data_IF_073661866095
#
_entry.id   IF_073661866095
#
_cell.length_a   1.000
_cell.length_b   1.000
_cell.length_c   1.000
_cell.angle_alpha   90.00
_cell.angle_beta   90.00
_cell.angle_gamma   90.00
#
_symmetry.space_group_name_H-M   'P 1'
#
loop_
_entity.id
_entity.type
_entity.pdbx_description
1 polymer ?
#
# COMPACT_ATOMS: atom_id res chain seq x y z
N UNK A 1 17.79 9.25 18.36
CA UNK A 1 16.90 8.87 17.79
C UNK A 1 16.89 9.25 16.08
N UNK A 2 17.46 8.14 15.33
CA UNK A 2 17.71 7.97 13.83
C UNK A 2 16.33 8.06 13.22
N UNK A 3 15.15 9.21 12.63
CA UNK A 3 14.64 9.05 11.62
C UNK A 3 14.86 7.98 10.64
N UNK A 4 14.41 6.92 9.89
CA UNK A 4 14.17 6.36 8.66
C UNK A 4 13.42 6.48 7.77
N UNK A 5 13.58 7.66 7.46
CA UNK A 5 12.77 7.93 5.95
C UNK A 5 13.20 6.96 5.09
N UNK A 6 11.99 5.91 4.91
CA UNK A 6 11.85 5.29 3.66
C UNK A 6 11.78 6.18 2.54
N UNK A 7 12.48 6.41 2.16
CA UNK A 7 12.01 6.95 0.72
C UNK A 7 11.92 6.08 -0.23
N UNK A 8 10.52 6.02 -0.26
CA UNK A 8 9.79 5.14 -1.51
C UNK A 8 10.26 5.85 -2.97
N UNK A 9 11.47 5.59 -3.40
CA UNK A 9 12.08 5.95 -4.81
C UNK A 9 11.33 5.05 -5.47
N UNK A 10 9.94 5.85 -6.44
CA UNK A 10 9.64 5.02 -7.83
C UNK A 10 10.98 5.42 -8.71
N UNK A 11 11.44 4.58 -9.40
CA UNK A 11 12.76 4.86 -10.05
C UNK A 11 11.79 4.72 -11.71
N UNK A 12 11.19 5.78 -12.43
CA UNK A 12 10.90 5.70 -13.53
C UNK A 12 12.20 5.54 -14.76
N UNK A 13 12.38 4.55 -15.53
CA UNK A 13 13.11 4.53 -16.62
C UNK A 13 12.13 4.84 -17.87
N UNK A 14 11.86 5.78 -18.38
CA UNK A 14 10.96 5.63 -19.63
C UNK A 14 9.56 5.81 -19.63
N UNK A 15 8.87 5.72 -18.18
CA UNK A 15 7.65 5.11 -18.55
C UNK A 15 7.08 6.96 -18.00
N UNK A 16 5.33 7.05 -18.55
CA UNK A 16 4.74 8.70 -18.48
C UNK A 16 4.64 8.91 -16.80
N UNK A 17 4.54 9.75 -16.62
CA UNK A 17 4.51 9.96 -14.80
C UNK A 17 3.31 9.53 -14.52
N UNK A 18 3.34 8.30 -13.88
CA UNK A 18 2.42 7.96 -12.78
C UNK A 18 1.45 8.99 -12.29
N UNK A 19 0.36 8.84 -12.11
CA UNK A 19 -0.57 9.71 -11.78
C UNK A 19 -1.40 9.22 -10.61
N UNK A 20 -2.30 8.03 -11.23
CA UNK A 20 -2.95 6.91 -10.11
C UNK A 20 -2.08 6.19 -9.37
N UNK A 21 -1.87 5.48 -8.26
CA UNK A 21 -1.95 4.93 -7.43
C UNK A 21 -2.10 4.00 -6.65
N UNK A 22 -2.82 2.52 -6.38
CA UNK A 22 -3.94 2.14 -5.64
C UNK A 22 -2.74 1.22 -4.31
N UNK A 23 -3.34 1.21 -3.28
CA UNK A 23 -2.42 0.90 -2.45
C UNK A 23 -3.17 -0.38 -1.15
N UNK A 24 -3.20 -1.80 -1.21
CA UNK A 24 -3.72 -2.85 -1.23
C UNK A 24 -3.12 -3.41 0.05
N UNK A 25 -3.63 -4.75 0.43
CA UNK A 25 -2.67 -5.19 1.43
C UNK A 25 -3.34 -5.88 2.81
N UNK A 26 -3.26 -6.99 2.89
CA UNK A 26 -4.17 -7.57 4.27
C UNK A 26 -2.65 -6.92 5.62
N UNK A 27 -1.45 -6.24 5.22
CA UNK A 27 -0.77 -5.85 6.23
C UNK A 27 -1.01 -4.80 6.71
N UNK A 28 -0.16 -4.40 7.96
CA UNK A 28 -0.05 -3.31 9.16
C UNK A 28 -1.04 -2.21 8.32
N UNK A 29 -2.40 -1.46 8.70
CA UNK A 29 -3.14 -0.55 7.87
C UNK A 29 -2.39 0.77 8.21
N UNK A 30 -1.48 1.36 9.31
CA UNK A 30 -0.78 2.26 9.10
C UNK A 30 0.54 1.99 7.93
N UNK A 31 1.33 1.44 7.55
CA UNK A 31 2.09 0.84 6.71
C UNK A 31 1.44 1.55 5.19
N UNK A 32 0.14 1.04 5.07
CA UNK A 32 -0.82 1.17 3.61
C UNK A 32 -1.09 2.88 3.53
N UNK A 33 -1.89 3.10 4.97
CA UNK A 33 -1.93 4.69 4.96
C UNK A 33 -1.24 5.97 4.96
N UNK A 34 0.03 5.56 5.62
CA UNK A 34 1.17 6.16 5.23
C UNK A 34 1.70 6.21 3.59
N UNK A 35 1.32 5.17 3.48
CA UNK A 35 2.20 4.75 1.51
C UNK A 35 1.15 5.23 0.85
N UNK A 36 -0.17 5.80 1.24
CA UNK A 36 -1.03 6.66 0.83
C UNK A 36 -1.29 8.03 0.70
N UNK A 37 -1.24 8.03 2.01
CA UNK A 37 -0.32 9.89 2.18
C UNK A 37 0.86 10.68 1.56
N UNK A 38 1.54 9.54 1.52
CA UNK A 38 2.97 9.96 0.93
C UNK A 38 2.94 9.90 -0.68
N UNK A 39 2.32 9.30 -1.30
CA UNK A 39 1.73 9.20 -2.96
C UNK A 39 0.91 10.71 -3.38
N UNK A 40 -0.36 10.75 -2.49
CA UNK A 40 -0.57 11.84 -2.64
C UNK A 40 0.38 12.99 -2.00
N UNK A 41 1.18 12.98 -1.48
CA UNK A 41 1.99 13.98 -1.27
C UNK A 41 2.92 14.68 -2.11
N UNK A 42 2.95 13.33 -3.26
CA UNK A 42 3.71 13.44 -4.40
C UNK A 42 3.03 14.11 -5.77
N UNK A 43 1.59 14.19 -5.66
CA UNK A 43 1.08 14.85 -6.50
C UNK A 43 0.03 13.44 -6.95
N UNK A 44 0.69 12.57 -6.95
CA UNK A 44 -0.55 11.47 -7.62
C UNK A 44 -1.56 11.44 -6.56
N UNK A 45 -2.75 10.76 -7.57
CA UNK A 45 -4.05 10.43 -6.53
C UNK A 45 -4.19 8.99 -6.50
N UNK A 46 -4.44 9.18 -5.11
CA UNK A 46 -4.17 7.90 -4.28
C UNK A 46 -5.45 7.17 -3.80
N UNK A 47 -5.47 5.76 -4.00
CA UNK A 47 -6.57 4.93 -3.74
C UNK A 47 -6.28 4.06 -2.72
N UNK A 48 -7.02 3.47 -1.52
CA UNK A 48 -6.55 2.41 -0.36
C UNK A 48 -7.54 1.53 -0.18
N UNK A 49 -7.94 0.63 -0.60
CA UNK A 49 -8.81 -0.11 0.41
C UNK A 49 -8.44 -0.85 1.47
N UNK A 50 -9.69 -0.94 2.65
CA UNK A 50 -9.64 -1.42 4.11
C UNK A 50 -10.64 -2.11 4.32
N UNK A 51 -10.33 -2.63 5.37
CA UNK A 51 -11.67 -3.46 6.10
C UNK A 51 -11.99 -2.51 6.93
N UNK A 52 -12.12 -1.12 7.08
CA UNK A 52 -12.72 -0.41 8.28
C UNK A 52 -12.34 0.96 7.40
N UNK A 53 -13.27 1.60 6.67
CA UNK A 53 -13.05 2.94 6.17
C UNK A 53 -12.98 3.64 7.01
N UNK A 54 -14.16 3.75 7.73
CA UNK A 54 -14.81 5.27 8.72
C UNK A 54 -13.11 5.49 9.62
N UNK A 55 -12.65 4.17 10.28
CA UNK A 55 -11.44 4.12 11.10
C UNK A 55 -10.04 4.60 10.37
N UNK A 56 -10.10 3.95 8.80
CA UNK A 56 -8.78 4.32 8.19
C UNK A 56 -8.69 6.24 7.50
N UNK A 57 -10.28 6.87 7.23
CA UNK A 57 -10.49 8.23 7.29
C UNK A 57 -9.89 8.92 8.69
N UNK A 58 -10.39 8.41 9.68
CA UNK A 58 -10.18 8.98 10.76
C UNK A 58 -8.15 9.21 11.26
N UNK A 59 -7.87 7.81 11.04
CA UNK A 59 -6.11 7.57 10.62
C UNK A 59 -5.72 8.16 10.22
N UNK A 60 -6.02 8.90 8.61
CA UNK A 60 -5.27 9.85 7.34
C UNK A 60 -5.69 11.13 7.86
N UNK A 61 -6.48 11.67 8.62
CA UNK A 61 -7.27 13.18 9.03
C UNK A 61 -7.17 13.65 9.82
N UNK A 62 -7.24 12.61 10.87
CA UNK A 62 -7.52 13.02 12.54
C UNK A 62 -9.47 12.74 12.64
N UNK A 63 -9.98 12.78 13.75
CA UNK A 63 -11.18 13.04 14.40
C UNK A 63 -12.60 13.79 13.39
N UNK A 64 -11.55 14.94 13.00
CA UNK A 64 -12.96 15.32 12.34
C UNK A 64 -12.28 15.47 10.50
N UNK A 65 -13.06 14.59 9.71
CA UNK A 65 -12.71 14.86 8.31
C UNK A 65 -13.62 15.48 7.98
N UNK A 66 -13.04 16.49 6.77
CA UNK A 66 -13.36 17.32 5.76
C UNK A 66 -14.02 16.69 4.60
N UNK A 67 -15.01 16.88 3.91
CA UNK A 67 -14.93 16.17 2.46
C UNK A 67 -14.25 16.55 1.34
N UNK A 68 -13.62 17.74 1.93
CA UNK A 68 -12.18 17.94 0.85
C UNK A 68 -11.21 17.09 0.99
N UNK A 69 -10.46 16.80 2.45
CA UNK A 69 -9.78 15.51 2.44
C UNK A 69 -10.47 13.86 2.18
N UNK A 70 -11.53 13.81 1.74
CA UNK A 70 -11.62 13.00 1.81
C UNK A 70 -11.89 12.24 -0.05
N UNK A 71 -11.82 13.41 -0.48
CA UNK A 71 -11.40 14.25 -1.78
C UNK A 71 -10.15 13.55 -2.49
N UNK A 72 -9.02 13.60 -1.69
CA UNK A 72 -8.20 13.83 -1.67
C UNK A 72 -7.48 12.46 -1.86
N UNK A 73 -7.56 11.19 -0.87
CA UNK A 73 -7.39 10.12 -1.14
C UNK A 73 -8.31 9.26 -0.77
N UNK A 74 -9.18 8.32 -1.96
CA UNK A 74 -10.03 7.47 -1.66
C UNK A 74 -9.96 6.38 -1.10
N UNK A 75 -10.86 5.88 -0.18
CA UNK A 75 -11.03 4.54 0.44
C UNK A 75 -12.29 4.07 0.41
N UNK A 76 -11.80 2.75 -0.15
CA UNK A 76 -12.74 1.87 -0.15
C UNK A 76 -12.57 0.82 0.66
N UNK A 77 -13.89 -0.22 0.51
CA UNK A 77 -13.93 -1.28 1.09
C UNK A 77 -14.68 -2.34 0.19
N UNK A 78 -14.09 -4.04 0.36
CA UNK A 78 -14.35 -5.10 -0.29
C UNK A 78 -13.90 -5.49 -1.21
N UNK A 79 -14.45 -6.47 -2.07
CA UNK A 79 -13.90 -7.18 -3.27
C UNK A 79 -14.39 -6.04 -4.57
N UNK A 80 -15.62 -5.15 -4.47
CA UNK A 80 -16.14 -4.44 -5.52
C UNK A 80 -15.44 -2.90 -5.40
N UNK A 81 -14.63 -2.71 -4.09
CA UNK A 81 -13.91 -1.46 -3.86
C UNK A 81 -12.94 -1.70 -4.29
N UNK A 82 -12.42 -2.73 -3.48
CA UNK A 82 -10.97 -2.87 -5.12
C UNK A 82 -11.20 -3.15 -6.03
N UNK A 83 -11.71 -3.70 -6.59
CA UNK A 83 -12.02 -4.07 -8.64
C UNK A 83 -12.08 -2.50 -8.98
N UNK A 84 -12.62 -1.72 -8.25
CA UNK A 84 -13.04 -0.08 -8.41
C UNK A 84 -11.40 0.52 -8.85
N UNK A 85 -10.87 0.38 -7.49
CA UNK A 85 -9.54 1.11 -7.74
C UNK A 85 -8.15 0.74 -8.49
N UNK A 86 -8.63 -0.62 -8.96
CA UNK A 86 -7.43 -1.59 -9.52
C UNK A 86 -7.82 -1.26 -11.20
N UNK A 87 -8.75 -0.57 -11.37
CA UNK A 87 -9.49 -0.63 -13.03
C UNK A 87 -8.54 0.28 -13.66
N UNK A 88 -8.07 1.36 -13.52
CA UNK A 88 -7.34 2.98 -13.41
C UNK A 88 -6.26 3.39 -12.94
N UNK A 89 -5.69 1.90 -12.29
CA UNK A 89 -4.24 2.15 -10.94
C UNK A 89 -3.11 1.68 -12.39
N UNK A 90 -2.35 2.75 -12.55
CA UNK A 90 -1.43 2.65 -12.69
C UNK A 90 -0.06 2.20 -12.27
N UNK A 91 0.09 2.65 -11.22
CA UNK A 91 1.03 1.88 -9.83
C UNK A 91 0.24 1.31 -8.57
N UNK A 92 0.87 -0.06 -8.06
CA UNK A 92 0.54 -0.83 -7.27
C UNK A 92 1.47 -0.60 -5.84
N UNK A 93 0.60 -0.35 -4.98
CA UNK A 93 1.60 -0.41 -3.76
C UNK A 93 1.19 -1.58 -2.88
N UNK A 94 1.40 -2.59 -2.62
CA UNK A 94 1.19 -4.00 -2.00
C UNK A 94 1.60 -4.38 -0.54
N UNK A 95 0.86 -4.13 0.41
CA UNK A 95 1.59 -4.21 1.80
C UNK A 95 1.12 -4.93 2.47
N UNK A 96 2.42 -6.05 2.56
CA UNK A 96 2.33 -7.37 3.83
C UNK A 96 2.89 -7.39 5.19
N UNK A 97 4.21 -6.31 5.15
CA UNK A 97 4.18 -5.46 6.29
C UNK A 97 3.82 -5.87 7.12
N UNK A 98 4.25 -6.56 8.56
CA UNK A 98 3.09 -6.56 10.16
C UNK A 98 1.93 -7.62 10.02
N UNK A 99 1.56 -8.08 9.18
CA UNK A 99 0.97 -9.27 8.65
C UNK A 99 1.59 -10.27 7.80
N UNK A 100 1.03 -11.99 8.05
CA UNK A 100 1.33 -12.88 7.61
C UNK A 100 0.41 -13.47 6.52
N UNK A 101 -0.41 -12.90 6.38
CA UNK A 101 -1.77 -12.76 5.61
C UNK A 101 -1.25 -12.55 3.96
N UNK A 102 0.14 -12.20 3.39
CA UNK A 102 0.05 -11.83 1.76
C UNK A 102 0.60 -12.94 1.38
N UNK A 103 0.00 -13.33 0.51
CA UNK A 103 -0.12 -15.02 -0.31
C UNK A 103 0.54 -14.16 -1.47
N UNK A 104 0.75 -15.49 -2.13
CA UNK A 104 1.02 -15.39 -3.74
C UNK A 104 0.01 -15.46 -4.44
N UNK A 105 -1.51 -16.00 -4.47
CA UNK A 105 -2.44 -16.15 -4.95
C UNK A 105 -2.90 -14.72 -4.68
N UNK A 106 -2.88 -13.74 -3.40
CA UNK A 106 -3.78 -12.34 -3.11
C UNK A 106 -3.15 -11.65 -4.75
N UNK A 107 -1.40 -11.99 -4.39
CA UNK A 107 -0.94 -10.68 -5.42
C UNK A 107 -1.07 -11.09 -6.73
N UNK A 108 -0.67 -12.74 -7.12
CA UNK A 108 -1.64 -12.92 -9.05
C UNK A 108 -2.77 -12.21 -9.12
N UNK A 109 -3.90 -12.08 -8.31
CA UNK A 109 -5.00 -11.59 -8.15
C UNK A 109 -5.21 -10.03 -8.36
N UNK A 110 -4.63 -9.57 -7.72
CA UNK A 110 -4.54 -8.11 -7.62
C UNK A 110 -3.86 -7.61 -8.97
N UNK A 111 -2.89 -8.31 -9.54
CA UNK A 111 -1.96 -8.05 -10.69
C UNK A 111 -3.16 -8.01 -11.74
N UNK A 112 -3.46 -9.40 -11.96
CA UNK A 112 -4.41 -9.47 -13.02
C UNK A 112 -6.08 -8.64 -13.04
N UNK A 113 -6.47 -7.62 -11.84
CA UNK A 113 -7.33 -7.38 -11.60
C UNK A 113 -6.49 -5.82 -12.08
N UNK A 114 -5.85 -5.17 -12.28
CA UNK A 114 -4.84 -3.92 -12.66
C UNK A 114 -4.43 -3.75 -13.68
N UNK A 115 -5.48 -3.49 -15.04
CA UNK A 115 -4.85 -4.02 -16.48
C UNK A 115 -4.06 -2.74 -16.81
N UNK A 116 -4.42 -1.55 -16.17
CA UNK A 116 -3.37 -0.21 -16.28
C UNK A 116 -2.05 0.02 -15.49
N UNK A 117 -1.78 -1.32 -14.80
CA UNK A 117 -1.22 -0.95 -14.21
C UNK A 117 0.62 -1.15 -14.90
N UNK A 118 1.65 -0.16 -14.62
CA UNK A 118 3.05 -0.08 -14.78
C UNK A 118 3.91 -0.28 -14.20
N UNK A 119 3.42 -0.18 -13.05
CA UNK A 119 5.10 -0.15 -12.02
C UNK A 119 4.23 -1.12 -10.77
N UNK A 120 4.77 -1.72 -10.29
CA UNK A 120 4.46 -2.36 -8.69
C UNK A 120 5.99 -1.95 -7.75
N UNK A 121 5.30 -1.76 -6.42
CA UNK A 121 5.76 -2.00 -5.20
C UNK A 121 5.33 -2.64 -4.16
N UNK A 122 5.88 -4.00 -3.58
CA UNK A 122 6.05 -4.76 -2.66
C UNK A 122 6.53 -4.47 -1.47
N UNK A 123 6.07 -4.34 -0.04
CA UNK A 123 6.05 -3.97 0.97
C UNK A 123 6.16 -5.13 1.91
N UNK A 124 7.17 -6.09 2.55
CA UNK A 124 6.78 -6.61 3.40
C UNK A 124 7.74 -7.01 4.15
N UNK A 125 7.67 -7.73 5.16
CA UNK A 125 8.96 -8.40 6.12
C UNK A 125 9.65 -9.32 6.32
N UNK A 126 10.92 -8.65 6.49
CA UNK A 126 12.21 -9.44 6.47
C UNK A 126 12.00 -11.14 6.31
N UNK A 127 12.22 -11.87 5.79
CA UNK A 127 11.99 -13.74 6.02
C UNK A 127 10.60 -13.39 5.89
N UNK A 128 9.70 -12.76 5.51
CA UNK A 128 8.00 -13.19 5.44
C UNK A 128 7.94 -13.12 4.08
N UNK A 129 6.41 -13.72 3.60
CA UNK A 129 6.03 -13.67 2.75
C UNK A 129 6.68 -13.72 1.24
N UNK A 130 7.90 -14.76 1.29
CA UNK A 130 8.73 -14.84 -0.03
C UNK A 130 7.60 -15.49 -1.12
N UNK A 131 6.26 -16.08 -0.74
CA UNK A 131 5.65 -17.03 -1.46
C UNK A 131 5.32 -15.38 -2.58
N UNK A 132 4.62 -14.86 -1.90
CA UNK A 132 4.05 -13.42 -2.52
C UNK A 132 4.72 -12.86 -2.86
N UNK A 133 5.88 -12.39 -2.62
CA UNK A 133 7.34 -11.69 -3.46
C UNK A 133 7.48 -12.21 -4.84
N UNK A 134 7.77 -13.94 -4.41
CA UNK A 134 8.01 -14.89 -6.23
C UNK A 134 6.66 -14.49 -7.26
N UNK A 135 5.67 -14.75 -6.41
CA UNK A 135 4.19 -14.50 -7.40
C UNK A 135 4.52 -13.03 -8.18
N UNK A 136 4.44 -11.88 -7.46
CA UNK A 136 4.03 -11.10 -7.96
C UNK A 136 5.40 -10.66 -8.85
N UNK A 137 6.85 -11.07 -8.75
CA UNK A 137 7.95 -10.85 -9.58
C UNK A 137 7.35 -11.90 -10.53
N UNK A 138 6.71 -12.67 -10.95
CA UNK A 138 6.83 -13.63 -11.71
C UNK A 138 5.57 -13.32 -12.78
N UNK A 139 4.40 -12.26 -12.25
CA UNK A 139 3.17 -12.04 -12.58
C UNK A 139 3.56 -10.69 -13.70
N UNK A 140 4.61 -9.92 -12.89
CA UNK A 140 5.23 -8.37 -13.03
C UNK A 140 6.11 -8.72 -14.66
N UNK A 141 7.05 -9.96 -14.74
CA UNK A 141 7.74 -10.08 -15.22
C UNK A 141 7.20 -10.50 -16.66
N UNK A 142 5.66 -11.12 -16.75
CA UNK A 142 5.41 -11.71 -17.60
C UNK A 142 4.52 -10.54 -18.38
N UNK A 143 4.39 -9.72 -17.96
CA UNK A 143 3.60 -8.48 -18.41
C UNK A 143 4.41 -7.01 -18.74
N UNK A 144 5.58 -7.28 -18.26
CA UNK A 144 6.98 -6.70 -18.71
C UNK A 144 6.73 -5.08 -17.89
N UNK A 145 6.00 -5.54 -16.54
CA UNK A 145 6.26 -4.48 -14.80
C UNK A 145 7.49 -4.28 -14.52
N UNK A 146 7.67 -3.17 -14.18
CA UNK A 146 9.07 -3.28 -12.94
C UNK A 146 8.34 -3.53 -11.59
N UNK A 147 8.88 -4.25 -11.13
CA UNK A 147 8.51 -4.81 -9.49
C UNK A 147 9.92 -4.48 -8.43
N UNK A 148 9.44 -3.91 -7.54
CA UNK A 148 9.98 -3.64 -6.31
C UNK A 148 9.81 -3.91 -5.30
N UNK A 149 10.67 -4.57 -4.99
CA UNK A 149 10.46 -5.57 -3.58
C UNK A 149 11.20 -4.35 -1.90
N UNK A 150 10.35 -3.81 -1.04
CA UNK A 150 11.24 -3.08 -0.14
C UNK A 150 10.81 -4.40 1.13
N UNK A 151 12.09 -4.50 1.50
CA UNK A 151 11.87 -5.54 3.05
C UNK A 151 12.27 -4.87 3.78
N UNK A 152 11.10 -4.52 5.13
CA UNK A 152 11.22 -4.23 6.15
C UNK A 152 11.70 -5.25 7.72
N UNK A 153 12.72 -4.94 8.16
CA UNK A 153 12.15 -5.08 10.13
C UNK A 153 11.19 -5.51 10.15
N UNK A 154 11.38 -5.69 11.64
CA UNK A 154 9.97 -5.52 12.45
C UNK A 154 9.77 -4.61 12.78
N UNK A 155 8.04 -4.32 12.41
CA UNK A 155 7.71 -3.31 12.54
C UNK A 155 7.70 -2.72 14.01
N UNK A 156 8.37 -1.85 14.65
CA UNK A 156 8.21 -1.63 16.03
C UNK A 156 7.93 -0.37 16.26
N UNK A 157 7.05 -0.10 17.36
CA UNK A 157 6.56 1.44 17.35
C UNK A 157 4.65 1.42 17.11
N UNK A 158 4.33 2.25 17.92
CA UNK A 158 3.26 2.88 18.19
C UNK A 158 2.72 3.74 16.95
N UNK A 159 1.49 3.02 15.98
CA UNK A 159 1.14 4.38 14.95
C UNK A 159 0.20 4.77 16.04
N UNK A 160 -0.63 5.75 15.36
CA UNK A 160 -1.75 6.35 16.04
C UNK A 160 -2.70 5.48 16.52
N UNK A 161 -2.90 5.40 17.67
CA UNK A 161 -4.14 4.45 18.13
C UNK A 161 -3.72 2.71 18.32
N UNK A 162 -2.11 2.24 18.54
CA UNK A 162 -1.44 1.51 19.21
C UNK A 162 -0.89 2.09 20.60
N UNK A 163 -1.40 2.47 21.16
CA UNK A 163 -1.09 2.80 22.85
C UNK A 163 -1.13 2.06 23.56
N UNK A 164 -0.48 0.63 23.15
CA UNK A 164 -0.54 -0.57 24.03
C UNK A 164 0.80 -0.83 24.20
N UNK A 165 1.65 -0.18 24.90
CA UNK A 165 2.50 -0.33 26.02
C UNK A 165 3.48 0.22 26.23
N UNK A 166 3.12 1.55 26.67
CA UNK A 166 3.74 2.53 27.43
C UNK A 166 2.89 2.57 28.73
N UNK A 167 3.12 1.54 29.64
CA UNK A 167 2.94 1.18 30.62
C UNK A 167 3.39 -0.52 31.28
N UNK A 168 4.58 -0.90 31.27
CA UNK A 168 5.13 -1.65 31.97
C UNK A 168 6.88 -1.51 31.80
N UNK A 169 7.16 -0.88 33.01
CA UNK A 169 8.66 -1.41 33.46
C UNK A 169 8.35 -0.54 35.06
#
# INVERSE_FOLDING_TARGET
MRRVTASLVLFAAGAAALTKVAVLGPGDPWVSLNAAKHAHKQGLTSSIACNKPPEARKMLWGPEVSSEDEAKIKVVEGAEGIGEILEDAEGLIISGAGFAGLTGNYCETVLRNAPACTSVAICVEAGKNGDAVDAARKACAERSIPCSVLRVHELRGGGPGTNKGAGAA
#
